data_IF_426792602638
#
_entry.id   IF_426792602638
#
_cell.length_a   1.000
_cell.length_b   1.000
_cell.length_c   1.000
_cell.angle_alpha   90.00
_cell.angle_beta   90.00
_cell.angle_gamma   90.00
#
_symmetry.space_group_name_H-M   'P 1'
#
loop_
_entity.id
_entity.type
_entity.pdbx_description
1 polymer ?
#
# COMPACT_ATOMS: atom_id res chain seq x y z
N UNK A 1 -10.56 3.79 -31.91
CA UNK A 1 -10.48 2.61 -31.42
C UNK A 1 -9.23 1.77 -30.77
N UNK A 2 -7.84 2.38 -31.46
CA UNK A 2 -6.78 1.60 -30.76
C UNK A 2 -6.92 1.95 -28.98
N UNK A 3 -7.32 3.12 -28.83
CA UNK A 3 -7.18 3.27 -27.30
C UNK A 3 -8.15 2.16 -26.82
N UNK A 4 -9.25 1.59 -27.09
CA UNK A 4 -10.13 0.93 -26.25
C UNK A 4 -9.33 -0.81 -26.53
N UNK A 5 -8.39 -0.91 -27.58
CA UNK A 5 -7.63 -2.36 -27.46
C UNK A 5 -6.36 -2.37 -26.30
N UNK A 6 -5.72 -1.25 -26.30
CA UNK A 6 -4.51 -0.99 -25.29
C UNK A 6 -5.44 -1.15 -23.52
N UNK A 7 -6.46 -0.81 -23.72
CA UNK A 7 -7.59 -0.88 -22.53
C UNK A 7 -7.81 -2.03 -22.20
N UNK A 8 -8.16 -3.13 -23.02
CA UNK A 8 -8.68 -4.16 -23.04
C UNK A 8 -7.26 -5.14 -23.24
N UNK A 9 -6.72 -5.02 -23.38
CA UNK A 9 -4.75 -5.94 -22.91
C UNK A 9 -4.65 -5.34 -21.74
N UNK A 10 -4.46 -4.40 -20.94
CA UNK A 10 -4.17 -4.19 -20.27
C UNK A 10 -4.88 -4.43 -19.12
N UNK A 11 -6.36 -4.90 -19.34
CA UNK A 11 -7.61 -5.42 -18.38
C UNK A 11 -7.34 -6.70 -18.27
N UNK A 12 -6.79 -7.74 -19.68
CA UNK A 12 -6.47 -9.19 -19.39
C UNK A 12 -5.03 -8.98 -18.93
N UNK A 13 -4.55 -8.47 -18.95
CA UNK A 13 -2.99 -8.34 -18.31
C UNK A 13 -3.45 -8.81 -16.59
N UNK A 14 -4.06 -7.47 -16.12
CA UNK A 14 -4.58 -7.18 -14.79
C UNK A 14 -5.07 -8.92 -14.05
N UNK A 15 -6.33 -9.35 -15.14
CA UNK A 15 -6.81 -10.04 -14.26
C UNK A 15 -6.15 -11.43 -14.47
N UNK A 16 -4.90 -11.29 -15.47
CA UNK A 16 -4.20 -12.54 -15.50
C UNK A 16 -5.38 -14.29 -15.50
N UNK A 17 -6.11 -14.46 -16.75
CA UNK A 17 -7.00 -16.01 -15.74
C UNK A 17 -6.31 -16.79 -16.80
N UNK A 18 -6.37 -17.57 -15.72
CA UNK A 18 -5.42 -19.13 -16.15
C UNK A 18 -5.94 -19.69 -17.56
N UNK A 19 -6.40 -19.51 -18.86
CA UNK A 19 -6.88 -19.51 -19.86
C UNK A 19 -6.17 -20.03 -21.08
N UNK A 20 -6.15 -20.88 -22.02
CA UNK A 20 -5.14 -20.74 -23.13
C UNK A 20 -5.76 -18.74 -23.77
N UNK A 21 -4.97 -18.53 -24.80
CA UNK A 21 -5.12 -17.54 -25.93
C UNK A 21 -6.13 -16.70 -25.55
N UNK A 22 -5.38 -16.22 -23.95
CA UNK A 22 -6.18 -14.72 -23.23
C UNK A 22 -6.32 -13.26 -24.21
N UNK A 23 -5.32 -13.46 -25.17
CA UNK A 23 -4.97 -11.92 -25.98
C UNK A 23 -6.56 -12.03 -27.07
N UNK A 24 -6.84 -13.12 -27.51
CA UNK A 24 -7.77 -12.99 -28.53
C UNK A 24 -8.81 -12.92 -27.58
N UNK A 25 -9.56 -13.37 -26.72
CA UNK A 25 -10.55 -13.06 -25.96
C UNK A 25 -11.06 -11.80 -25.81
N UNK A 26 -12.46 -11.57 -26.50
CA UNK A 26 -13.81 -10.32 -26.31
C UNK A 26 -13.86 -9.98 -24.89
N UNK A 27 -14.19 -8.84 -24.43
CA UNK A 27 -14.02 -8.54 -23.14
C UNK A 27 -15.58 -7.91 -23.37
N UNK A 28 -16.89 -8.60 -22.80
CA UNK A 28 -18.13 -8.09 -22.66
C UNK A 28 -18.39 -7.35 -21.11
N UNK A 29 -18.69 -6.10 -21.09
CA UNK A 29 -18.83 -5.37 -19.88
C UNK A 29 -20.36 -5.41 -19.72
N UNK A 30 -20.75 -6.32 -18.59
CA UNK A 30 -22.00 -6.93 -17.83
C UNK A 30 -22.87 -5.34 -17.35
N UNK A 31 -21.99 -4.81 -16.87
CA UNK A 31 -22.30 -3.18 -16.02
C UNK A 31 -22.31 -2.00 -16.45
N UNK A 32 -22.80 -0.91 -17.16
CA UNK A 32 -22.46 0.17 -17.51
C UNK A 32 -22.69 0.86 -15.93
N UNK A 33 -21.90 1.95 -16.05
CA UNK A 33 -20.92 2.76 -14.88
C UNK A 33 -22.41 3.97 -14.52
N UNK A 34 -23.04 3.25 -13.38
CA UNK A 34 -24.09 4.35 -13.15
C UNK A 34 -23.28 5.48 -11.69
N UNK A 35 -24.04 6.55 -11.55
CA UNK A 35 -23.67 7.56 -10.82
C UNK A 35 -23.72 6.95 -9.15
N UNK A 36 -22.99 6.10 -8.16
CA UNK A 36 -23.50 5.81 -7.06
C UNK A 36 -23.57 6.79 -5.88
N UNK A 37 -25.37 6.49 -5.25
CA UNK A 37 -25.77 7.05 -4.31
C UNK A 37 -24.69 7.31 -3.52
N UNK A 38 -23.80 7.81 -3.08
CA UNK A 38 -22.65 8.18 -1.70
C UNK A 38 -23.09 9.47 -1.13
N UNK A 39 -23.34 9.41 -0.21
CA UNK A 39 -22.90 11.02 0.69
C UNK A 39 -21.25 11.04 1.10
N UNK A 40 -20.72 11.61 0.88
CA UNK A 40 -19.14 11.75 1.30
C UNK A 40 -19.53 12.23 2.64
N UNK A 41 -18.93 11.52 3.68
CA UNK A 41 -18.43 11.76 4.80
C UNK A 41 -17.64 13.03 4.92
N UNK A 42 -17.28 13.60 6.38
CA UNK A 42 -15.95 14.68 6.62
C UNK A 42 -15.30 14.07 5.82
N UNK A 43 -13.93 15.10 5.51
CA UNK A 43 -12.77 14.75 5.12
C UNK A 43 -11.74 14.19 6.35
N UNK A 44 -12.46 14.97 7.86
CA UNK A 44 -11.16 13.93 8.92
C UNK A 44 -11.93 12.53 9.36
N UNK A 45 -13.11 11.95 9.30
CA UNK A 45 -13.23 10.84 9.19
C UNK A 45 -11.90 9.52 8.11
N UNK A 46 -11.95 10.20 7.07
CA UNK A 46 -11.27 9.44 5.70
C UNK A 46 -9.68 9.60 6.38
N UNK A 47 -9.57 10.33 7.18
CA UNK A 47 -7.79 10.56 7.58
C UNK A 47 -7.86 10.01 8.93
N UNK A 48 -8.66 9.86 9.26
CA UNK A 48 -8.62 9.21 10.65
C UNK A 48 -8.92 7.53 10.21
N UNK A 49 -9.55 7.09 9.52
CA UNK A 49 -9.42 5.59 9.00
C UNK A 49 -7.88 5.34 8.48
N UNK A 50 -7.38 5.98 7.46
CA UNK A 50 -6.20 6.43 6.64
C UNK A 50 -4.75 5.89 7.63
N UNK A 51 -4.88 6.69 9.08
CA UNK A 51 -4.01 6.57 10.30
C UNK A 51 -4.21 5.47 10.72
N UNK A 52 -5.22 4.45 10.65
CA UNK A 52 -5.08 3.18 11.10
C UNK A 52 -5.06 1.98 9.86
N UNK A 53 -5.18 2.20 8.82
CA UNK A 53 -5.87 1.08 7.94
C UNK A 53 -4.79 1.34 6.79
N UNK A 54 -3.75 2.43 6.40
CA UNK A 54 -2.54 2.39 5.55
C UNK A 54 -1.66 1.63 5.76
N UNK A 55 -1.68 0.61 4.76
CA UNK A 55 0.14 0.04 5.10
C UNK A 55 1.42 0.25 5.40
N UNK A 56 1.14 1.44 4.65
CA UNK A 56 2.47 2.20 4.44
C UNK A 56 3.00 2.46 6.14
N UNK A 57 1.58 3.09 6.74
CA UNK A 57 1.82 3.40 8.43
C UNK A 57 2.10 2.81 9.33
N UNK A 58 1.93 1.14 8.93
CA UNK A 58 1.90 -0.26 9.76
C UNK A 58 3.07 -0.11 9.48
N UNK A 59 3.86 -0.34 8.32
CA UNK A 59 5.35 -0.40 7.83
C UNK A 59 6.40 0.19 9.04
N UNK A 60 5.85 1.87 8.36
CA UNK A 60 6.56 2.87 9.50
C UNK A 60 6.64 2.60 10.68
N UNK A 61 5.57 1.93 11.77
CA UNK A 61 5.71 1.82 13.18
C UNK A 61 6.23 0.61 13.28
N UNK A 62 6.20 -0.78 12.67
CA UNK A 62 7.38 -2.20 12.63
C UNK A 62 8.98 -1.40 12.42
N UNK A 63 8.76 -0.85 11.47
CA UNK A 63 10.75 -0.47 11.88
C UNK A 63 10.91 0.30 12.94
N UNK A 64 9.78 1.36 13.70
CA UNK A 64 10.17 1.97 14.97
C UNK A 64 10.71 0.74 16.17
N UNK A 65 9.55 0.30 15.89
CA UNK A 65 9.68 -1.25 16.81
C UNK A 65 10.76 -1.88 16.97
N UNK A 66 11.55 -2.00 15.53
CA UNK A 66 12.53 -2.90 15.40
C UNK A 66 13.94 -2.00 15.53
N UNK A 67 13.44 -0.69 15.60
CA UNK A 67 14.73 0.28 16.11
C UNK A 67 14.63 0.51 17.78
N UNK A 68 13.52 -0.03 18.50
CA UNK A 68 13.26 -0.22 19.75
C UNK A 68 13.95 -1.14 20.29
N UNK A 69 13.71 -2.05 19.73
CA UNK A 69 14.39 -3.55 20.06
C UNK A 69 15.66 -3.59 19.82
N UNK A 70 16.52 -3.32 18.95
CA UNK A 70 18.17 -2.57 17.88
C UNK A 70 18.78 -1.66 19.36
N UNK A 71 17.99 -0.95 19.82
CA UNK A 71 18.53 -0.27 21.55
C UNK A 71 18.45 -1.38 22.25
N UNK A 72 17.65 -1.76 23.15
CA UNK A 72 17.74 -2.91 24.09
C UNK A 72 18.84 -4.18 23.75
N UNK A 73 19.15 -4.99 22.21
CA UNK A 73 20.22 -5.54 22.00
C UNK A 73 21.30 -4.77 22.29
N UNK A 74 22.01 -3.40 21.71
CA UNK A 74 23.23 -2.79 22.01
C UNK A 74 23.34 -2.17 23.21
N UNK A 75 22.01 -2.03 23.82
CA UNK A 75 22.18 -1.87 25.44
C UNK A 75 22.67 -2.88 26.11
N UNK A 76 22.54 -3.68 25.85
CA UNK A 76 23.00 -5.51 26.25
C UNK A 76 24.21 -5.28 26.11
N UNK A 77 24.53 -5.35 25.05
CA UNK A 77 26.22 -5.68 24.19
C UNK A 77 27.16 -4.39 24.89
N UNK A 78 27.00 -3.14 26.40
CA UNK A 78 27.30 -2.61 26.89
C UNK A 78 27.76 -3.43 28.18
N UNK A 79 27.23 -4.68 28.45
CA UNK A 79 26.92 -5.04 29.74
C UNK A 79 28.41 -6.44 29.74
N UNK A 80 29.11 -6.80 30.63
CA UNK A 80 29.93 -7.83 30.84
C UNK A 80 29.32 -8.47 30.80
N UNK A 81 30.09 -10.07 29.91
CA UNK A 81 29.45 -11.42 29.37
C UNK A 81 29.87 -12.05 30.66
N UNK A 82 28.87 -12.95 31.37
CA UNK A 82 29.18 -14.76 31.92
C UNK A 82 28.46 -15.30 31.16
N UNK A 83 29.08 -16.49 31.25
CA UNK A 83 29.12 -17.52 29.99
C UNK A 83 29.23 -19.01 31.79
N UNK A 84 28.48 -19.86 31.52
CA UNK A 84 28.36 -21.08 32.11
C UNK A 84 28.76 -22.05 31.22
N UNK A 85 29.62 -22.69 31.30
CA UNK A 85 29.88 -23.67 29.99
C UNK A 85 30.15 -25.17 31.07
N UNK A 86 29.61 -25.98 30.19
CA UNK A 86 29.92 -27.74 30.61
C UNK A 86 30.27 -28.32 29.56
N UNK A 87 31.67 -28.38 29.11
CA UNK A 87 32.19 -29.72 28.04
C UNK A 87 32.47 -30.92 28.59
N UNK A 88 31.30 -31.93 27.74
CA UNK A 88 31.77 -33.40 27.99
C UNK A 88 32.33 -33.78 27.26
N UNK A 89 33.64 -34.56 27.46
CA UNK A 89 34.08 -35.26 26.03
C UNK A 89 34.32 -37.12 26.62
N UNK A 90 34.40 -37.30 25.52
CA UNK A 90 34.42 -38.36 25.15
C UNK A 90 35.97 -38.92 24.20
N UNK A 91 36.89 -39.41 24.96
CA UNK A 91 38.10 -39.58 24.09
C UNK A 91 38.92 -40.85 24.16
N UNK A 92 39.53 -41.40 23.45
CA UNK A 92 40.16 -42.37 22.91
C UNK A 92 41.49 -42.11 22.93
N UNK A 93 42.50 -42.78 23.89
CA UNK A 93 44.17 -42.71 23.87
C UNK A 93 44.24 -44.54 23.31
N UNK A 94 45.82 -44.36 22.50
CA UNK A 94 45.92 -45.33 21.74
C UNK A 94 47.18 -44.92 21.22
N UNK A 95 47.90 -45.55 20.72
CA UNK A 95 49.56 -45.95 20.24
C UNK A 95 49.23 -45.82 18.76
N UNK A 96 48.13 -46.61 18.00
CA UNK A 96 47.60 -45.98 16.62
C UNK A 96 46.14 -45.37 16.95
N UNK A 97 46.22 -44.55 15.62
CA UNK A 97 45.17 -43.66 15.58
C UNK A 97 44.00 -44.57 15.21
N UNK A 98 43.71 -45.92 14.36
CA UNK A 98 42.91 -46.98 14.64
C UNK A 98 42.47 -47.63 15.67
N UNK A 99 43.80 -47.65 16.43
CA UNK A 99 43.01 -48.31 17.87
C UNK A 99 42.35 -47.06 18.53
N UNK A 100 42.62 -46.00 18.28
CA UNK A 100 42.03 -44.83 19.26
C UNK A 100 40.91 -44.46 19.13
N UNK A 101 40.36 -44.87 17.69
CA UNK A 101 38.69 -44.54 17.78
C UNK A 101 38.03 -45.72 17.88
N UNK A 102 38.35 -47.41 17.84
CA UNK A 102 38.02 -47.95 19.05
C UNK A 102 37.53 -48.18 20.11
N UNK A 103 38.83 -47.21 20.75
CA UNK A 103 38.65 -47.20 22.20
C UNK A 103 37.99 -45.94 22.50
N UNK A 104 37.09 -45.02 21.58
CA UNK A 104 36.65 -43.92 21.64
C UNK A 104 35.11 -44.47 22.67
N UNK A 105 34.81 -45.93 22.83
CA UNK A 105 34.00 -46.62 23.33
C UNK A 105 34.48 -47.22 24.64
N UNK A 106 35.48 -46.51 25.36
CA UNK A 106 36.32 -46.75 26.59
C UNK A 106 35.37 -46.01 27.89
N UNK A 107 36.10 -46.30 29.26
CA UNK A 107 35.28 -45.64 30.21
C UNK A 107 36.01 -43.94 30.16
N UNK A 108 36.46 -43.84 29.45
CA UNK A 108 37.48 -42.23 29.70
C UNK A 108 36.13 -40.96 28.97
N UNK A 109 35.79 -40.39 30.25
CA UNK A 109 34.98 -39.44 29.98
C UNK A 109 35.90 -37.74 30.54
N UNK A 110 35.63 -37.03 29.82
CA UNK A 110 36.07 -35.63 30.07
C UNK A 110 35.01 -34.60 30.57
N UNK A 111 34.63 -34.44 31.58
CA UNK A 111 34.33 -32.91 32.23
C UNK A 111 34.62 -31.78 32.89
N UNK A 112 34.28 -30.82 31.87
CA UNK A 112 34.73 -29.65 31.70
C UNK A 112 33.53 -28.70 32.17
N UNK A 113 33.64 -27.73 33.60
CA UNK A 113 32.75 -27.19 33.95
C UNK A 113 33.24 -25.55 33.97
N UNK A 114 32.99 -24.58 33.82
CA UNK A 114 33.66 -23.63 34.09
C UNK A 114 32.53 -22.29 34.38
N UNK A 115 32.88 -21.01 34.32
CA UNK A 115 32.54 -19.82 34.01
C UNK A 115 33.40 -18.90 33.58
N UNK A 116 33.16 -18.12 32.29
CA UNK A 116 33.65 -17.42 31.67
C UNK A 116 33.39 -16.00 31.76
N UNK A 117 33.86 -15.38 32.72
CA UNK A 117 34.02 -13.57 32.74
C UNK A 117 34.19 -12.82 31.82
N UNK A 118 34.01 -12.05 30.75
CA UNK A 118 34.84 -10.91 29.87
C UNK A 118 33.85 -9.82 30.23
N UNK A 119 34.70 -8.54 30.38
CA UNK A 119 34.73 -7.44 30.62
C UNK A 119 35.29 -6.82 30.18
N UNK A 120 34.53 -6.04 28.65
CA UNK A 120 35.05 -5.21 27.78
C UNK A 120 36.27 -3.84 28.25
N UNK A 121 37.10 -3.40 28.90
CA UNK A 121 38.12 -2.53 29.10
C UNK A 121 37.98 -1.47 27.40
N UNK A 122 37.01 -0.04 27.56
CA UNK A 122 36.93 0.87 26.26
C UNK A 122 36.30 0.00 25.12
N UNK A 123 34.98 -0.18 25.78
CA UNK A 123 34.19 -0.84 24.90
C UNK A 123 33.15 0.43 23.60
N UNK A 124 34.02 1.09 23.16
CA UNK A 124 34.40 1.76 21.73
C UNK A 124 33.42 1.15 20.53
N UNK A 125 33.12 0.05 20.60
CA UNK A 125 32.30 -0.56 19.10
C UNK A 125 30.91 -0.43 19.47
N UNK A 126 30.71 -0.93 21.21
CA UNK A 126 29.70 -1.02 21.41
C UNK A 126 28.90 0.44 21.70
N UNK A 127 29.57 1.35 21.89
CA UNK A 127 29.10 3.05 22.90
C UNK A 127 28.55 3.03 21.16
N UNK A 128 29.85 3.02 19.97
CA UNK A 128 29.46 3.34 18.70
C UNK A 128 28.07 3.25 18.25
N UNK A 129 27.97 1.53 18.24
CA UNK A 129 26.61 0.80 17.92
C UNK A 129 25.42 0.98 19.04
N UNK A 130 25.31 1.49 19.75
CA UNK A 130 24.42 1.90 20.81
C UNK A 130 23.96 3.04 20.05
N UNK A 131 25.21 4.22 20.16
CA UNK A 131 24.64 5.53 19.78
C UNK A 131 24.04 5.40 18.41
N UNK A 132 24.61 4.94 17.36
CA UNK A 132 24.10 4.54 16.29
C UNK A 132 22.32 3.74 16.41
N UNK A 133 21.99 3.29 16.90
CA UNK A 133 20.69 2.63 17.04
C UNK A 133 20.27 3.58 17.71
N UNK A 134 20.73 4.53 18.70
CA UNK A 134 19.54 5.41 18.71
C UNK A 134 19.33 6.61 18.14
N UNK A 135 20.49 6.88 17.06
CA UNK A 135 20.47 8.22 16.37
C UNK A 135 19.45 7.51 14.77
N UNK A 136 19.52 5.88 14.64
CA UNK A 136 18.64 5.58 13.71
C UNK A 136 17.06 4.99 13.90
N UNK A 137 16.62 5.28 15.58
CA UNK A 137 15.52 5.08 16.04
C UNK A 137 15.29 6.16 15.88
N UNK A 138 15.79 7.26 16.34
CA UNK A 138 15.08 9.13 15.95
C UNK A 138 15.21 9.24 14.71
N UNK A 139 15.38 8.76 13.74
CA UNK A 139 15.44 8.77 12.07
C UNK A 139 14.21 8.40 12.12
N UNK A 140 13.71 6.96 12.51
CA UNK A 140 12.85 6.51 12.18
C UNK A 140 11.33 6.66 12.58
N UNK A 141 11.47 7.73 14.04
CA UNK A 141 10.50 7.80 14.54
C UNK A 141 10.17 10.04 13.59
N UNK A 142 11.14 10.65 13.18
CA UNK A 142 10.96 11.74 12.41
C UNK A 142 10.35 11.27 10.70
N UNK A 143 10.86 10.23 10.16
CA UNK A 143 10.13 9.62 9.30
C UNK A 143 8.97 9.03 9.33
N UNK A 144 8.18 8.31 10.14
CA UNK A 144 7.22 8.26 10.93
C UNK A 144 6.07 9.17 10.83
N UNK A 145 6.79 10.59 11.79
CA UNK A 145 6.11 11.36 11.73
C UNK A 145 5.81 12.26 10.32
N UNK A 146 6.95 12.16 9.39
CA UNK A 146 6.65 12.77 8.09
C UNK A 146 5.58 12.49 7.50
N UNK A 147 5.35 11.12 7.43
CA UNK A 147 4.92 10.18 6.43
C UNK A 147 3.57 10.57 7.14
N UNK A 148 3.24 9.93 8.16
CA UNK A 148 1.71 10.66 8.77
C UNK A 148 0.99 12.49 8.41
N UNK A 149 1.89 12.80 8.46
CA UNK A 149 1.69 14.58 7.32
C UNK A 149 1.66 14.30 5.86
N UNK A 150 1.98 13.39 5.17
CA UNK A 150 2.02 13.13 3.34
C UNK A 150 0.79 11.97 3.44
N UNK A 151 0.30 11.44 4.15
CA UNK A 151 -0.79 10.35 4.11
C UNK A 151 -2.03 11.46 4.12
N UNK A 152 -2.35 12.47 5.34
CA UNK A 152 -2.93 13.53 5.80
C UNK A 152 -3.40 13.99 4.22
N UNK A 153 -1.78 14.93 3.76
CA UNK A 153 -1.97 15.69 2.49
C UNK A 153 -2.54 14.79 1.27
N UNK A 154 -2.32 13.55 1.06
CA UNK A 154 -3.06 12.47 0.02
C UNK A 154 -4.58 12.57 0.10
N UNK A 155 -4.92 12.11 1.25
CA UNK A 155 -5.91 12.13 1.59
C UNK A 155 -7.33 13.47 1.34
N UNK A 156 -6.71 14.29 1.36
CA UNK A 156 -7.18 15.65 1.58
C UNK A 156 -7.24 15.98 -0.01
N UNK A 157 -6.47 15.73 -0.62
CA UNK A 157 -6.57 15.57 -2.50
C UNK A 157 -7.30 15.06 -2.85
N UNK A 158 -7.28 13.59 -2.39
CA UNK A 158 -8.34 12.84 -3.21
C UNK A 158 -9.72 13.35 -3.13
N UNK A 159 -10.22 13.65 -1.85
CA UNK A 159 -11.11 14.44 -1.24
C UNK A 159 -11.64 15.54 -1.80
N UNK A 160 -10.72 16.47 -1.99
CA UNK A 160 -11.20 17.88 -2.84
C UNK A 160 -11.32 17.05 -4.05
N UNK A 161 -10.69 16.06 -5.40
CA UNK A 161 -10.63 15.48 -6.33
C UNK A 161 -12.23 15.02 -6.45
N UNK A 162 -12.57 14.30 -5.43
CA UNK A 162 -13.98 13.91 -5.38
C UNK A 162 -14.97 14.53 -5.80
N UNK A 163 -14.58 15.86 -4.83
CA UNK A 163 -16.22 17.00 -4.65
C UNK A 163 -15.83 17.31 -6.26
N UNK A 164 -14.33 17.91 -6.81
CA UNK A 164 -14.21 18.26 -8.12
C UNK A 164 -14.74 17.79 -9.48
N UNK A 165 -14.83 16.65 -9.37
CA UNK A 165 -15.07 15.68 -10.34
C UNK A 165 -17.15 15.17 -10.14
N UNK A 166 -17.53 15.04 -8.71
CA UNK A 166 -18.75 15.14 -8.49
C UNK A 166 -19.78 16.44 -9.19
N UNK A 167 -19.07 18.17 -9.06
CA UNK A 167 -19.25 19.29 -9.68
C UNK A 167 -19.06 18.95 -11.11
N UNK A 168 -18.27 18.51 -11.41
CA UNK A 168 -18.16 18.59 -13.02
C UNK A 168 -19.07 17.87 -13.81
N UNK A 169 -19.73 16.34 -13.27
CA UNK A 169 -21.21 15.79 -14.19
C UNK A 169 -22.01 16.39 -13.44
N UNK A 170 -21.98 17.57 -12.95
CA UNK A 170 -23.32 18.33 -12.90
C UNK A 170 -23.58 19.19 -14.11
N UNK A 171 -22.15 19.82 -14.64
CA UNK A 171 -21.79 20.95 -15.12
C UNK A 171 -22.04 20.03 -16.86
N UNK A 172 -21.61 19.39 -16.94
CA UNK A 172 -21.49 18.49 -18.04
C UNK A 172 -22.63 17.77 -18.54
N UNK A 173 -23.84 17.52 -17.63
CA UNK A 173 -25.14 16.90 -17.83
C UNK A 173 -25.74 18.33 -18.26
N UNK A 174 -25.75 19.39 -18.07
CA UNK A 174 -26.46 21.20 -17.77
C UNK A 174 -25.92 21.51 -19.44
N UNK A 175 -24.92 21.14 -19.67
CA UNK A 175 -24.04 21.55 -20.93
C UNK A 175 -24.42 20.49 -22.21
N UNK A 176 -24.93 19.33 -21.59
CA UNK A 176 -25.23 18.62 -23.21
C UNK A 176 -26.93 18.66 -23.07
N UNK A 177 -27.62 18.91 -21.79
CA UNK A 177 -29.00 18.82 -22.03
C UNK A 177 -29.04 20.69 -22.98
N UNK A 178 -27.98 21.77 -23.00
CA UNK A 178 -28.76 22.80 -24.00
C UNK A 178 -28.23 22.52 -25.52
N UNK A 179 -27.44 21.50 -25.76
CA UNK A 179 -26.86 21.63 -26.71
C UNK A 179 -27.85 20.21 -27.15
N UNK A 180 -28.92 19.81 -26.48
CA UNK A 180 -29.78 18.42 -27.43
C UNK A 180 -30.85 19.59 -27.40
N UNK A 181 -31.38 20.71 -26.38
CA UNK A 181 -31.91 21.47 -27.14
C UNK A 181 -31.71 22.36 -28.17
N UNK A 182 -30.17 22.81 -28.63
CA UNK A 182 -30.13 23.75 -29.73
C UNK A 182 -30.36 22.79 -30.79
N UNK A 183 -29.95 21.59 -30.47
CA UNK A 183 -29.85 20.70 -31.73
C UNK A 183 -31.46 20.02 -32.70
N UNK A 184 -32.20 20.11 -31.17
CA UNK A 184 -33.64 20.47 -31.47
C UNK A 184 -34.29 21.45 -32.40
N UNK A 185 -33.70 22.64 -31.37
CA UNK A 185 -34.42 23.71 -32.28
C UNK A 185 -33.51 23.83 -33.46
N UNK A 186 -32.53 23.96 -33.45
CA UNK A 186 -32.23 23.87 -35.69
C UNK A 186 -32.68 23.27 -36.19
N UNK A 187 -32.48 21.91 -35.52
CA UNK A 187 -34.03 20.94 -36.50
C UNK A 187 -35.16 21.14 -36.99
N UNK A 188 -35.56 21.51 -36.40
CA UNK A 188 -36.98 22.62 -36.38
C UNK A 188 -36.91 23.47 -37.06
N UNK A 189 -36.19 24.79 -36.96
CA UNK A 189 -35.84 25.50 -37.86
C UNK A 189 -35.64 25.16 -39.65
N UNK A 190 -34.64 24.30 -39.32
CA UNK A 190 -34.68 23.78 -40.88
C UNK A 190 -35.72 23.17 -41.36
N UNK A 191 -36.64 22.14 -40.52
CA UNK A 191 -38.19 22.01 -41.65
C UNK A 191 -38.40 22.82 -41.69
N UNK A 192 -38.92 24.13 -40.88
CA UNK A 192 -39.30 25.41 -41.69
C UNK A 192 -38.58 26.52 -42.61
N UNK A 193 -36.91 25.50 -43.18
CA UNK A 193 -36.83 26.81 -44.13
C UNK A 193 -35.92 28.01 -43.15
N UNK A 194 -35.89 27.70 -42.00
CA UNK A 194 -34.78 29.13 -41.13
C UNK A 194 -33.86 28.69 -40.56
N UNK A 195 -33.02 27.56 -41.23
CA UNK A 195 -32.00 26.99 -40.62
C UNK A 195 -31.38 26.51 -42.42
N UNK A 196 -29.96 25.51 -41.98
CA UNK A 196 -29.30 25.22 -42.94
C UNK A 196 -29.19 23.84 -42.36
N UNK A 197 -28.58 22.91 -43.06
CA UNK A 197 -28.01 21.91 -42.56
C UNK A 197 -26.42 21.45 -42.19
N UNK A 198 -25.80 22.46 -42.30
CA UNK A 198 -24.69 22.86 -41.90
C UNK A 198 -24.46 22.99 -40.16
N UNK A 199 -25.76 24.52 -40.33
CA UNK A 199 -25.97 24.22 -38.70
C UNK A 199 -26.75 23.17 -37.73
N UNK A 200 -27.54 22.66 -38.23
CA UNK A 200 -28.19 21.35 -37.65
C UNK A 200 -27.26 20.20 -37.80
N UNK A 201 -25.99 20.19 -38.30
CA UNK A 201 -25.13 18.92 -38.39
C UNK A 201 -23.80 19.87 -37.52
N UNK A 202 -23.58 20.76 -36.93
CA UNK A 202 -22.85 21.43 -36.24
C UNK A 202 -23.54 21.27 -35.01
N UNK A 203 -24.45 21.64 -35.00
CA UNK A 203 -25.18 21.09 -33.67
C UNK A 203 -25.28 19.69 -32.74
N UNK A 204 -25.56 19.09 -33.90
CA UNK A 204 -25.35 17.51 -34.08
C UNK A 204 -23.95 16.85 -33.44
N UNK A 205 -22.79 17.50 -33.73
CA UNK A 205 -21.41 17.26 -33.40
C UNK A 205 -21.28 18.17 -31.95
N UNK A 206 -21.83 19.21 -31.83
CA UNK A 206 -21.84 19.85 -30.14
C UNK A 206 -22.39 18.57 -29.34
N UNK A 207 -23.34 18.51 -29.63
CA UNK A 207 -24.32 17.40 -28.88
C UNK A 207 -23.58 16.27 -28.62
N UNK A 208 -22.61 15.30 -29.51
CA UNK A 208 -22.10 14.44 -29.52
C UNK A 208 -20.80 14.48 -28.67
N UNK A 209 -20.13 15.53 -28.35
CA UNK A 209 -19.41 16.15 -28.06
C UNK A 209 -19.43 15.90 -26.48
N UNK A 210 -20.68 16.92 -26.29
CA UNK A 210 -21.16 16.86 -24.62
C UNK A 210 -21.56 16.09 -24.20
N UNK A 211 -22.59 14.60 -24.92
CA UNK A 211 -22.66 13.41 -24.31
C UNK A 211 -21.32 12.45 -23.96
N UNK A 212 -20.03 12.74 -24.59
CA UNK A 212 -19.09 12.08 -24.18
C UNK A 212 -18.17 12.84 -23.20
N UNK A 213 -18.36 14.23 -22.97
CA UNK A 213 -17.50 14.54 -21.89
C UNK A 213 -18.46 14.79 -20.38
N UNK A 214 -19.27 13.81 -20.90
CA UNK A 214 -20.66 13.77 -19.56
C UNK A 214 -20.37 11.98 -19.44
N UNK A 215 -20.13 11.31 -19.93
CA UNK A 215 -19.79 10.26 -19.72
C UNK A 215 -18.10 10.11 -18.85
N UNK A 216 -17.36 10.95 -19.51
CA UNK A 216 -16.04 11.24 -19.33
C UNK A 216 -15.93 11.75 -17.63
N UNK A 217 -16.73 12.72 -17.55
CA UNK A 217 -17.27 13.30 -16.03
C UNK A 217 -17.41 12.06 -15.39
N UNK A 218 -18.43 11.01 -15.35
CA UNK A 218 -18.83 10.28 -14.66
C UNK A 218 -17.70 8.92 -14.65
N UNK A 219 -16.99 8.48 -15.35
CA UNK A 219 -15.71 7.83 -15.39
C UNK A 219 -14.82 8.76 -14.55
N UNK A 220 -14.08 10.08 -14.70
CA UNK A 220 -13.32 10.49 -13.36
C UNK A 220 -13.45 10.51 -12.42
N UNK A 221 -15.08 10.64 -11.81
CA UNK A 221 -15.74 10.36 -10.77
C UNK A 221 -15.51 9.14 -9.79
N UNK A 222 -15.52 8.54 -10.53
CA UNK A 222 -15.67 7.02 -10.17
C UNK A 222 -13.89 6.65 -9.96
N UNK A 223 -13.48 6.97 -11.00
CA UNK A 223 -12.02 6.88 -10.07
C UNK A 223 -11.17 7.51 -9.27
N UNK A 224 -12.05 8.86 -9.01
CA UNK A 224 -11.56 10.07 -7.99
C UNK A 224 -12.23 9.06 -6.50
N UNK A 225 -12.90 8.77 -6.67
CA UNK A 225 -13.90 7.84 -5.61
C UNK A 225 -13.24 6.63 -5.27
N UNK A 226 -12.65 5.81 -6.21
CA UNK A 226 -11.53 4.65 -5.92
C UNK A 226 -9.97 5.06 -5.39
N UNK A 227 -9.88 5.97 -5.85
CA UNK A 227 -8.84 6.57 -5.09
C UNK A 227 -8.60 7.34 -3.75
N UNK A 228 -10.31 7.56 -3.76
CA UNK A 228 -10.14 8.07 -2.25
C UNK A 228 -10.29 7.01 -1.65
N UNK A 229 -10.56 5.57 -1.73
CA UNK A 229 -10.59 4.75 -0.87
C UNK A 229 -8.97 3.71 -0.77
N UNK A 230 -8.41 4.26 -1.47
CA UNK A 230 -6.93 3.71 -2.49
C UNK A 230 -6.47 4.19 -0.99
N UNK A 231 -6.81 5.75 -0.69
CA UNK A 231 -5.86 6.76 -0.05
C UNK A 231 -5.96 6.35 1.16
N UNK A 232 -7.32 6.37 1.86
CA UNK A 232 -7.84 5.85 3.47
C UNK A 232 -7.31 4.65 3.42
N UNK A 233 -7.45 3.38 2.69
CA UNK A 233 -6.47 2.02 2.71
C UNK A 233 -7.71 1.10 3.09
N UNK A 234 -9.31 2.06 2.85
CA UNK A 234 -10.04 1.24 3.37
C UNK A 234 -10.73 0.21 1.52
N UNK A 235 -10.48 0.54 0.67
CA UNK A 235 -10.58 0.09 -0.13
C UNK A 235 -10.78 -2.03 -0.48
N UNK A 236 -9.98 -2.39 -0.05
CA UNK A 236 -10.13 -3.80 -0.19
C UNK A 236 -11.33 -4.30 1.04
N UNK A 237 -11.55 -3.68 1.86
CA UNK A 237 -12.39 -3.71 2.76
C UNK A 237 -13.60 -3.78 2.38
N UNK A 238 -13.95 -2.73 1.24
CA UNK A 238 -15.32 -1.97 0.94
C UNK A 238 -15.77 -3.22 -0.11
N UNK A 239 -14.37 -3.65 -0.91
CA UNK A 239 -14.66 -4.90 -1.77
C UNK A 239 -14.65 -6.37 -0.77
N UNK A 240 -14.72 -6.44 0.34
CA UNK A 240 -14.69 -7.69 0.89
C UNK A 240 -13.88 -8.48 0.81
N UNK A 241 -12.51 -8.33 0.49
CA UNK A 241 -11.32 -8.71 0.93
C UNK A 241 -10.40 -8.77 1.62
N UNK A 242 -10.36 -9.69 2.47
CA UNK A 242 -9.27 -9.67 3.29
C UNK A 242 -7.95 -9.49 2.95
N UNK A 243 -7.12 -8.85 3.56
CA UNK A 243 -5.53 -9.02 3.35
C UNK A 243 -5.02 -8.89 4.54
N UNK A 244 -3.86 -9.28 4.44
CA UNK A 244 -3.10 -9.71 6.03
C UNK A 244 -2.35 -8.43 6.33
N UNK A 245 -1.99 -7.93 7.30
CA UNK A 245 -1.58 -7.21 7.46
C UNK A 245 -2.43 -5.97 8.01
N UNK A 246 -3.84 -5.81 7.97
CA UNK A 246 -4.89 -5.03 8.30
C UNK A 246 -5.03 -4.88 10.18
N UNK A 247 -4.27 -5.26 10.51
CA UNK A 247 -4.51 -4.78 12.68
C UNK A 247 -3.22 -3.78 12.79
N UNK A 248 -3.92 -2.73 13.34
CA UNK A 248 -2.79 -1.58 13.45
C UNK A 248 -1.31 -2.29 14.36
N UNK A 249 -0.32 -1.57 14.69
CA UNK A 249 0.05 -2.18 14.87
C UNK A 249 0.57 -1.63 16.65
N UNK A 250 0.41 -2.07 17.60
CA UNK A 250 0.34 -1.12 19.10
C UNK A 250 1.64 -0.78 19.38
N UNK A 251 1.86 0.44 19.30
CA UNK A 251 3.26 0.86 19.95
C UNK A 251 3.42 0.86 21.26
N UNK A 252 1.94 0.83 22.03
CA UNK A 252 1.84 0.45 23.55
C UNK A 252 2.74 -0.62 23.90
N UNK A 253 2.97 -1.73 23.56
CA UNK A 253 3.56 -2.84 23.64
C UNK A 253 4.99 -2.74 23.50
N UNK A 254 5.25 -2.18 24.58
CA UNK A 254 7.00 -1.90 24.57
C UNK A 254 7.70 -3.58 25.03
N UNK A 255 8.70 -3.95 24.21
CA UNK A 255 8.85 -5.32 24.20
C UNK A 255 9.82 -5.45 26.52
N UNK A 256 9.42 -4.93 27.12
CA UNK A 256 9.05 -5.04 28.80
C UNK A 256 8.33 -5.52 29.38
N UNK A 257 8.35 -7.06 29.39
CA UNK A 257 7.80 -7.98 30.53
C UNK A 257 8.28 -9.17 30.51
#
# INVERSE_FOLDING_TARGET
RANKETIRLQLLRLLNPSVPDIWEREVELIHQPTLPDIQLEDVAQYVAVSRRMRPVLNQARLELQRGDLELVKTRNGLLPLMDLFITLGKSGYADAFGDSIDRIDGDSYDIMGGVRFQYPFFNRDAEAAHRRAQLSRDQAQGALDNLDQLVEVDVRIAYIEVNRTKQQITATSVTRRFNEEKWRTETEKLRVGKSTSFLVAQAQRDLLVSRIAEVQALANYLKALIDLYRQDGSLLERRGIAAPGREPVDLSRSPHS
#
